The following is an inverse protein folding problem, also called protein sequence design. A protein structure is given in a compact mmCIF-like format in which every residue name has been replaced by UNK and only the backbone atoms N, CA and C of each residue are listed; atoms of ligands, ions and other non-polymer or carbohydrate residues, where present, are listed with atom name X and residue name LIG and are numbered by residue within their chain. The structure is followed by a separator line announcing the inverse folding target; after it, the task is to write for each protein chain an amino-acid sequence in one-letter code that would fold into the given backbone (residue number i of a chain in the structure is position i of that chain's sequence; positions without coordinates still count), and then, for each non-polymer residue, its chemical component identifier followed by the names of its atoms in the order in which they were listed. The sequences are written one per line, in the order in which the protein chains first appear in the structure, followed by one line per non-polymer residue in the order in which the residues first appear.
data_IF_927933888198
#
_entry.id   IF_927933888198
#
_cell.length_a   1.000
_cell.length_b   1.000
_cell.length_c   1.000
_cell.angle_alpha   90.00
_cell.angle_beta   90.00
_cell.angle_gamma   90.00
#
_symmetry.space_group_name_H-M   'P 1'
#
loop_
_entity.id
_entity.type
_entity.pdbx_description
1 polymer ?
#
# COMPACT_ATOMS: atom_id res chain seq x y z
N UNK A 1 16.60 18.52 -0.72
CA UNK A 1 14.97 17.99 -1.53
C UNK A 1 14.85 18.10 -2.33
N UNK A 2 15.09 17.30 -3.46
CA UNK A 2 15.24 17.98 -4.78
C UNK A 2 13.66 17.15 -5.62
N UNK A 3 13.08 18.03 -6.48
CA UNK A 3 12.09 17.29 -7.63
C UNK A 3 12.09 17.16 -8.40
N UNK A 4 12.17 16.38 -9.59
CA UNK A 4 12.50 16.34 -10.82
C UNK A 4 11.44 15.43 -11.65
N UNK A 5 11.08 15.70 -13.11
CA UNK A 5 10.36 15.15 -14.10
C UNK A 5 9.35 15.47 -15.09
N UNK A 6 8.87 14.70 -15.91
CA UNK A 6 8.04 15.13 -17.04
C UNK A 6 6.47 14.67 -16.40
N UNK A 7 6.01 15.64 -17.33
CA UNK A 7 4.15 15.69 -17.51
C UNK A 7 3.89 15.82 -18.56
N UNK A 8 2.79 14.15 -18.77
CA UNK A 8 2.40 14.43 -20.07
C UNK A 8 1.01 15.19 -20.29
N UNK A 9 0.01 14.80 -18.91
CA UNK A 9 -0.93 15.76 -18.73
C UNK A 9 -1.63 16.22 -17.37
N UNK A 10 -1.63 17.40 -16.70
CA UNK A 10 -2.03 17.26 -15.63
C UNK A 10 -3.05 18.16 -15.69
N UNK A 11 -4.06 17.68 -14.92
CA UNK A 11 -5.53 18.72 -14.63
C UNK A 11 -5.75 18.85 -13.38
N UNK A 12 -6.35 19.81 -12.88
CA UNK A 12 -6.48 20.27 -11.43
C UNK A 12 -7.85 20.91 -11.16
N UNK A 13 -8.25 20.69 -10.81
CA UNK A 13 -9.75 21.65 -10.43
C UNK A 13 -9.99 21.34 -8.49
N UNK A 14 -10.27 22.65 -8.38
CA UNK A 14 -10.59 22.41 -6.41
C UNK A 14 -11.28 23.97 -6.27
N UNK A 15 -12.34 23.43 -5.46
CA UNK A 15 -13.28 24.37 -4.62
C UNK A 15 -12.17 25.32 -3.74
N UNK A 16 -11.20 25.07 -3.45
CA UNK A 16 -10.40 25.93 -2.75
C UNK A 16 -10.26 25.61 -0.65
N UNK A 17 -9.51 26.22 -0.78
CA UNK A 17 -8.91 25.57 0.75
C UNK A 17 -9.28 26.69 1.54
N UNK A 18 -10.34 26.33 2.99
CA UNK A 18 -10.64 26.92 3.81
C UNK A 18 -9.71 26.99 5.22
N UNK A 19 -9.16 27.85 5.02
CA UNK A 19 -7.91 27.94 6.86
C UNK A 19 -8.50 28.06 7.88
N UNK A 20 -10.22 28.13 7.81
CA UNK A 20 -10.24 28.14 8.94
C UNK A 20 -11.73 27.37 8.88
N UNK A 21 -12.39 26.51 8.94
CA UNK A 21 -11.40 24.94 9.43
C UNK A 21 -10.75 24.50 8.70
N UNK A 22 -9.55 24.08 8.63
CA UNK A 22 -8.23 23.39 7.99
C UNK A 22 -9.16 22.47 6.79
N UNK A 23 -9.82 22.67 5.57
CA UNK A 23 -9.90 22.05 5.06
C UNK A 23 -9.95 22.24 3.38
N UNK A 24 -9.44 21.42 3.04
CA UNK A 24 -9.37 21.75 1.63
C UNK A 24 -10.00 20.52 0.57
N UNK A 25 -10.74 21.04 -0.72
CA UNK A 25 -11.50 20.43 -1.35
C UNK A 25 -10.59 20.09 -2.74
N UNK A 26 -10.07 19.10 -2.97
CA UNK A 26 -10.10 18.42 -4.80
C UNK A 26 -11.27 17.64 -5.64
N UNK A 27 -11.38 18.64 -6.35
CA UNK A 27 -12.67 18.26 -7.13
C UNK A 27 -12.48 17.22 -7.80
N UNK A 28 -10.99 17.57 -8.58
CA UNK A 28 -10.69 16.39 -9.91
C UNK A 28 -9.26 16.74 -9.98
N UNK A 29 -8.56 15.65 -10.28
CA UNK A 29 -7.23 15.78 -10.50
C UNK A 29 -7.17 14.31 -11.54
N UNK A 30 -6.28 14.65 -12.74
CA UNK A 30 -6.19 13.90 -13.65
C UNK A 30 -4.54 14.27 -14.01
N UNK A 31 -3.62 12.94 -13.73
CA UNK A 31 -2.32 13.08 -13.95
C UNK A 31 -1.73 11.84 -15.00
N UNK A 32 -1.85 12.39 -16.66
CA UNK A 32 -0.95 11.04 -17.44
C UNK A 32 0.32 11.40 -17.80
N UNK A 33 0.58 9.90 -18.26
CA UNK A 33 1.84 10.33 -18.65
C UNK A 33 3.09 11.23 -18.04
N UNK A 34 3.15 10.70 -16.73
CA UNK A 34 3.84 11.66 -16.00
C UNK A 34 5.32 10.55 -15.56
N UNK A 35 6.36 10.99 -15.17
CA UNK A 35 7.61 10.53 -14.50
C UNK A 35 8.33 11.12 -13.35
N UNK A 36 8.16 10.69 -12.32
CA UNK A 36 8.29 12.19 -11.27
C UNK A 36 9.34 11.16 -10.11
N UNK A 37 10.83 12.10 -9.93
CA UNK A 37 11.47 11.77 -9.09
C UNK A 37 11.62 12.87 -8.09
N UNK A 38 11.83 12.07 -6.94
CA UNK A 38 11.84 13.10 -5.52
C UNK A 38 12.83 12.68 -4.99
N UNK A 39 13.81 13.35 -4.71
CA UNK A 39 15.69 13.03 -4.08
C UNK A 39 15.06 13.80 -2.41
N UNK A 40 15.07 12.74 -1.37
CA UNK A 40 15.51 13.56 0.24
C UNK A 40 16.63 13.53 0.66
N UNK A 41 17.83 14.02 0.12
CA UNK A 41 18.86 13.88 0.38
C UNK A 41 19.37 15.10 1.72
N UNK A 42 18.66 15.78 2.07
CA UNK A 42 19.01 17.25 3.20
C UNK A 42 19.06 16.48 4.10
N UNK A 43 20.13 16.44 4.90
CA UNK A 43 20.61 16.64 6.68
C UNK A 43 19.95 17.87 7.32
N UNK A 44 18.82 18.40 6.36
CA UNK A 44 18.93 19.76 6.95
C UNK A 44 18.30 19.44 8.77
N UNK A 45 19.11 19.78 9.76
CA UNK A 45 19.10 19.37 11.11
C UNK A 45 17.39 19.75 11.59
N UNK A 46 16.96 18.34 12.39
CA UNK A 46 15.84 18.41 12.76
C UNK A 46 15.51 19.47 13.44
N UNK A 47 14.68 20.15 12.61
CA UNK A 47 14.19 21.58 13.24
C UNK A 47 12.90 21.36 14.54
N UNK A 48 13.50 21.21 15.48
CA UNK A 48 13.11 20.78 16.75
C UNK A 48 11.63 21.57 17.44
N UNK A 49 11.48 22.71 16.70
CA UNK A 49 10.36 22.98 16.58
C UNK A 49 8.94 21.92 16.52
N UNK A 50 8.36 21.89 17.27
CA UNK A 50 7.19 20.84 17.43
C UNK A 50 6.25 21.74 16.29
N UNK A 51 5.87 20.78 15.44
CA UNK A 51 5.16 21.28 14.46
C UNK A 51 3.91 21.19 15.37
N UNK A 52 3.08 22.27 15.30
CA UNK A 52 1.70 22.49 16.14
C UNK A 52 0.93 21.26 14.77
N UNK A 53 0.18 19.91 15.94
CA UNK A 53 -1.09 19.08 15.49
C UNK A 53 -1.46 19.88 14.29
N UNK A 54 -1.31 18.88 12.79
CA UNK A 54 -2.07 19.64 11.55
C UNK A 54 -3.45 18.93 11.88
N UNK A 55 -4.56 19.85 11.49
CA UNK A 55 -6.23 19.41 12.08
C UNK A 55 -6.69 19.77 10.48
N UNK A 56 -6.05 19.21 9.16
CA UNK A 56 -6.15 19.55 7.71
C UNK A 56 -7.35 18.37 7.39
N UNK A 57 -8.24 18.57 6.71
CA UNK A 57 -9.39 17.60 6.22
C UNK A 57 -9.09 17.89 4.63
N UNK A 58 -8.53 16.82 3.94
CA UNK A 58 -8.73 16.76 1.93
C UNK A 58 -10.00 16.17 1.95
N UNK A 59 -11.14 16.87 1.02
CA UNK A 59 -11.98 15.92 0.35
C UNK A 59 -11.40 15.58 -0.90
N UNK A 60 -11.47 14.58 -1.26
CA UNK A 60 -10.92 14.23 -2.99
C UNK A 60 -12.39 13.49 -3.73
N UNK A 61 -12.55 14.33 -4.51
CA UNK A 61 -13.95 13.64 -5.16
C UNK A 61 -13.49 12.51 -6.34
N UNK A 62 -12.38 13.30 -7.33
CA UNK A 62 -12.32 12.45 -8.43
C UNK A 62 -10.64 12.73 -8.99
N UNK A 63 -10.03 11.63 -8.76
CA UNK A 63 -8.44 11.24 -8.75
C UNK A 63 -8.46 10.25 -10.18
N UNK A 64 -7.82 10.62 -11.13
CA UNK A 64 -7.36 9.67 -12.35
C UNK A 64 -6.01 9.76 -12.42
N UNK A 65 -5.35 8.73 -12.32
CA UNK A 65 -4.10 8.78 -12.81
C UNK A 65 -3.76 7.31 -13.81
N UNK A 66 -2.75 7.66 -14.98
CA UNK A 66 -2.64 6.93 -16.03
C UNK A 66 -1.13 6.77 -16.46
N UNK A 67 -0.49 6.02 -16.40
CA UNK A 67 0.96 5.78 -17.05
C UNK A 67 1.82 6.94 -16.23
N UNK A 68 2.26 6.54 -14.81
CA UNK A 68 2.45 7.19 -13.77
C UNK A 68 3.73 6.54 -13.19
N UNK A 69 4.91 7.25 -13.45
CA UNK A 69 6.37 6.53 -12.57
C UNK A 69 6.46 7.36 -11.57
N UNK A 70 6.46 7.12 -10.46
CA UNK A 70 7.07 7.84 -9.13
C UNK A 70 8.34 6.90 -8.16
N UNK A 71 9.43 7.70 -8.60
CA UNK A 71 10.31 6.94 -7.74
C UNK A 71 10.85 8.31 -6.56
N UNK A 72 11.24 7.43 -5.55
CA UNK A 72 11.92 8.38 -4.27
C UNK A 72 12.64 7.90 -3.77
N UNK A 73 13.98 8.59 -3.86
CA UNK A 73 15.40 8.00 -3.18
C UNK A 73 15.71 8.66 -1.95
N UNK A 74 16.10 7.98 -0.91
CA UNK A 74 16.20 8.89 0.19
C UNK A 74 18.00 8.69 0.66
N UNK A 75 19.08 8.85 0.12
CA UNK A 75 20.52 8.14 -0.08
C UNK A 75 20.44 8.13 1.55
N UNK A 76 20.45 8.89 2.28
CA UNK A 76 20.90 9.10 3.91
C UNK A 76 20.42 7.69 4.45
N UNK A 77 19.35 7.05 5.04
CA UNK A 77 18.23 5.96 4.63
C UNK A 77 19.07 4.96 3.96
N UNK A 78 19.43 4.94 2.73
CA UNK A 78 20.09 4.02 1.70
C UNK A 78 18.78 3.37 1.67
N UNK A 79 17.67 4.37 1.04
CA UNK A 79 16.56 3.59 0.58
C UNK A 79 15.97 4.23 -0.50
N UNK A 80 15.08 3.60 -1.34
CA UNK A 80 15.03 3.71 -2.89
C UNK A 80 12.96 3.38 -2.55
N UNK A 81 12.07 3.87 -2.99
CA UNK A 81 10.91 3.49 -3.19
C UNK A 81 10.48 3.67 -4.73
N UNK A 82 10.13 3.25 -5.39
CA UNK A 82 9.74 3.18 -6.57
C UNK A 82 7.94 2.69 -7.08
N UNK A 83 7.11 3.67 -7.79
CA UNK A 83 6.18 3.25 -7.98
C UNK A 83 5.13 3.39 -8.96
N UNK A 84 5.33 2.34 -9.71
CA UNK A 84 4.61 2.39 -11.31
C UNK A 84 3.39 1.79 -11.24
N UNK A 85 2.64 3.00 -11.55
CA UNK A 85 0.86 3.46 -11.53
C UNK A 85 0.25 3.06 -13.54
N UNK A 86 0.11 1.66 -14.01
CA UNK A 86 -0.30 1.62 -14.75
C UNK A 86 -1.94 2.78 -14.68
N UNK A 87 -2.83 2.29 -14.40
CA UNK A 87 -4.02 3.29 -14.25
C UNK A 87 -4.58 2.80 -12.64
N UNK A 88 -4.80 4.30 -11.76
CA UNK A 88 -5.42 4.24 -10.41
C UNK A 88 -6.64 5.38 -10.90
N UNK A 89 -7.73 5.22 -9.92
CA UNK A 89 -8.73 6.27 -9.63
C UNK A 89 -9.50 5.81 -7.92
N UNK A 90 -9.57 6.75 -7.58
CA UNK A 90 -10.04 7.22 -6.48
C UNK A 90 -11.20 7.81 -6.32
N UNK A 91 -12.60 7.83 -5.93
CA UNK A 91 -13.50 8.77 -5.85
C UNK A 91 -14.45 8.14 -4.20
N UNK A 92 -14.35 9.85 -4.39
CA UNK A 92 -14.92 10.60 -2.67
C UNK A 92 -13.90 9.94 -1.43
N UNK A 93 -12.87 10.93 -1.57
CA UNK A 93 -11.84 10.21 -0.67
C UNK A 93 -11.62 11.20 0.40
N UNK A 94 -11.80 10.98 1.41
CA UNK A 94 -10.99 11.68 2.97
C UNK A 94 -10.04 11.63 3.85
N UNK A 95 -9.32 12.34 3.69
CA UNK A 95 -8.47 12.17 4.33
C UNK A 95 -8.09 13.26 5.55
N UNK A 96 -8.47 12.65 7.12
CA UNK A 96 -8.79 13.25 8.28
C UNK A 96 -7.39 13.14 8.88
N UNK A 97 -6.64 13.92 8.94
CA UNK A 97 -5.28 14.40 9.41
C UNK A 97 -5.10 14.23 10.95
N UNK A 98 -5.98 14.46 11.83
CA UNK A 98 -6.40 14.75 13.19
C UNK A 98 -7.11 13.50 13.48
N UNK A 99 -7.15 12.80 13.03
CA UNK A 99 -7.72 11.20 12.88
C UNK A 99 -7.23 10.58 13.04
N UNK A 100 -6.28 10.85 11.85
CA UNK A 100 -5.62 9.48 11.13
C UNK A 100 -6.35 8.86 10.23
N UNK A 101 -7.41 9.04 10.16
CA UNK A 101 -8.49 8.55 9.33
C UNK A 101 -8.52 8.73 7.80
N UNK A 102 -8.64 7.90 7.02
CA UNK A 102 -8.51 7.46 5.60
C UNK A 102 -9.71 7.03 5.41
N UNK A 103 -10.27 7.20 3.91
CA UNK A 103 -11.71 6.79 3.17
C UNK A 103 -11.61 7.02 1.87
N UNK A 104 -12.41 6.24 0.94
CA UNK A 104 -12.61 6.09 0.04
C UNK A 104 -13.90 5.36 -0.11
N UNK A 105 -14.82 5.62 -1.03
CA UNK A 105 -16.08 5.27 -1.62
C UNK A 105 -15.57 3.86 -2.61
N UNK A 106 -14.58 4.34 -3.58
CA UNK A 106 -13.96 3.80 -4.91
C UNK A 106 -12.48 3.43 -5.10
N UNK A 107 -11.92 2.54 -5.03
CA UNK A 107 -10.28 2.95 -5.40
C UNK A 107 -10.32 1.36 -6.19
N UNK A 108 -9.13 2.25 -7.52
CA UNK A 108 -8.81 1.10 -8.37
C UNK A 108 -7.37 1.31 -8.23
N UNK A 109 -6.69 0.23 -8.38
CA UNK A 109 -4.98 0.50 -8.89
C UNK A 109 -4.86 -0.84 -9.50
N UNK A 110 -4.79 -0.46 -10.93
CA UNK A 110 -4.72 -1.38 -12.24
C UNK A 110 -3.37 -1.54 -12.77
N UNK A 111 -2.80 -2.88 -13.38
CA UNK A 111 -1.88 -3.08 -14.18
C UNK A 111 -0.48 -2.16 -13.51
N UNK A 112 0.02 -2.29 -12.20
CA UNK A 112 0.84 -1.49 -11.05
C UNK A 112 1.40 -2.13 -10.73
N UNK A 113 2.78 -1.59 -10.52
CA UNK A 113 3.91 -2.53 -9.56
C UNK A 113 4.76 -1.16 -8.55
N UNK A 114 5.23 -1.90 -7.28
CA UNK A 114 6.14 -1.22 -6.33
C UNK A 114 7.34 -1.89 -6.23
N UNK A 115 8.43 -1.04 -6.23
CA UNK A 115 10.02 -1.70 -5.49
C UNK A 115 9.76 -0.80 -4.04
N UNK A 116 10.74 -1.31 -3.86
CA UNK A 116 11.53 -0.87 -2.56
C UNK A 116 12.34 -1.35 -2.02
N UNK A 117 13.68 -0.74 -1.73
CA UNK A 117 15.06 -1.52 -1.33
C UNK A 117 15.21 -0.34 -0.06
N UNK A 118 16.14 -1.32 0.69
CA UNK A 118 16.46 -0.54 2.26
C UNK A 118 18.07 -1.55 2.70
N UNK A 119 18.32 -0.35 3.12
CA UNK A 119 19.85 -0.75 3.49
C UNK A 119 21.34 -0.95 2.26
N UNK A 120 22.32 -1.54 2.70
CA UNK A 120 23.28 -1.34 1.51
C UNK A 120 23.77 -3.34 1.43
N UNK A 121 22.81 -3.68 1.98
CA UNK A 121 23.01 -5.50 1.58
C UNK A 121 22.59 -5.46 0.48
N UNK A 122 22.78 -6.88 -0.27
CA UNK A 122 22.26 -7.67 -2.12
C UNK A 122 20.81 -8.31 -1.68
N UNK A 123 19.96 -8.32 -2.63
CA UNK A 123 18.45 -9.16 -2.51
C UNK A 123 18.88 -10.98 -1.54
N UNK A 124 18.41 -11.23 -1.11
CA UNK A 124 18.90 -12.74 -0.83
C UNK A 124 18.21 -13.28 -2.06
N UNK A 125 18.80 -14.55 -2.10
CA UNK A 125 18.14 -15.60 -3.44
C UNK A 125 16.82 -15.82 -3.22
N UNK A 126 16.31 -16.27 -2.31
CA UNK A 126 15.09 -17.15 -2.14
C UNK A 126 14.53 -16.97 -1.02
N UNK A 127 13.06 -16.86 -0.92
CA UNK A 127 12.24 -16.35 0.14
C UNK A 127 11.88 -14.57 -0.33
N UNK A 128 10.79 -14.32 1.03
CA UNK A 128 10.49 -12.96 0.72
C UNK A 128 11.65 -12.36 1.86
N UNK A 129 12.30 -11.24 0.99
CA UNK A 129 13.06 -9.87 1.21
C UNK A 129 12.23 -8.75 1.58
N UNK A 130 12.03 -8.89 3.26
CA UNK A 130 11.40 -7.12 3.37
C UNK A 130 12.37 -6.00 3.07
N UNK A 131 13.20 -6.59 2.61
CA UNK A 131 14.26 -5.18 2.73
C UNK A 131 14.57 -4.84 1.38
N UNK A 132 13.89 -6.09 0.23
CA UNK A 132 14.43 -5.74 -1.52
C UNK A 132 13.18 -6.00 -2.02
N UNK A 133 11.65 -5.63 -1.10
CA UNK A 133 10.42 -6.02 -2.34
C UNK A 133 10.07 -5.33 -3.62
N UNK A 134 9.64 -6.22 -4.17
CA UNK A 134 9.56 -6.11 -6.08
C UNK A 134 8.47 -6.58 -6.06
N UNK A 135 7.47 -6.12 -6.36
CA UNK A 135 5.34 -6.46 -6.24
C UNK A 135 5.55 -6.03 -7.85
N UNK A 136 4.86 -6.30 -8.73
CA UNK A 136 4.51 -6.54 -10.33
C UNK A 136 2.67 -7.12 -10.40
N UNK A 137 2.20 -6.75 -11.16
CA UNK A 137 0.89 -7.03 -11.99
C UNK A 137 -0.31 -6.90 -10.72
N UNK A 138 0.08 -5.86 -10.08
CA UNK A 138 -0.75 -5.56 -8.97
C UNK A 138 -2.24 -4.74 -9.72
N UNK A 139 -3.31 -5.43 -9.21
CA UNK A 139 -4.87 -5.44 -9.91
C UNK A 139 -5.64 -5.50 -8.40
N UNK A 140 -5.77 -4.22 -7.99
CA UNK A 140 -6.73 -3.43 -6.67
C UNK A 140 -7.80 -2.98 -7.05
N UNK A 141 -9.14 -3.59 -6.83
CA UNK A 141 -10.01 -2.84 -7.23
C UNK A 141 -10.54 -3.35 -5.55
N UNK A 142 -11.32 -2.14 -5.11
CA UNK A 142 -11.88 -2.21 -3.90
C UNK A 142 -12.95 -1.19 -3.72
N UNK A 143 -14.18 -0.89 -2.69
CA UNK A 143 -14.95 -0.26 -2.43
C UNK A 143 -15.18 0.11 -0.59
N UNK A 144 -15.64 1.13 -0.61
CA UNK A 144 -15.98 1.61 0.65
C UNK A 144 -15.16 0.78 1.63
N UNK A 145 -13.97 1.64 1.54
CA UNK A 145 -12.05 1.49 2.02
C UNK A 145 -12.43 2.29 3.08
N UNK A 146 -12.04 1.93 4.66
CA UNK A 146 -12.21 2.94 5.36
C UNK A 146 -10.96 2.05 6.58
N UNK A 147 -9.73 3.15 6.80
CA UNK A 147 -8.53 3.09 7.58
C UNK A 147 -8.62 4.19 8.89
N UNK A 148 -8.40 3.66 10.02
CA UNK A 148 -8.01 4.58 10.95
C UNK A 148 -7.59 3.69 12.75
N UNK A 149 -6.29 4.28 12.88
CA UNK A 149 -5.53 3.59 13.60
C UNK A 149 -5.10 1.93 13.25
N UNK A 150 -5.04 1.06 13.79
CA UNK A 150 -5.41 -0.20 13.12
C UNK A 150 -6.44 -0.89 13.09
N UNK A 151 -7.59 -0.10 12.33
CA UNK A 151 -8.56 -0.63 11.73
C UNK A 151 -8.85 -0.47 10.71
N UNK A 152 -8.36 -1.24 9.48
CA UNK A 152 -8.96 -1.28 7.72
C UNK A 152 -10.68 -2.08 7.75
N UNK A 153 -11.41 -1.97 7.15
CA UNK A 153 -11.98 -2.21 6.57
C UNK A 153 -12.32 -1.95 5.02
N UNK A 154 -12.94 -2.71 4.23
CA UNK A 154 -12.91 -2.50 2.44
C UNK A 154 -13.53 -3.89 2.37
N UNK A 155 -14.36 -3.65 0.95
CA UNK A 155 -15.17 -4.52 0.21
C UNK A 155 -14.31 -4.94 -1.35
N UNK A 156 -13.47 -5.64 -1.51
CA UNK A 156 -12.60 -6.54 -2.46
C UNK A 156 -13.47 -6.66 -3.79
N UNK A 157 -13.05 -6.16 -4.69
CA UNK A 157 -13.74 -7.08 -5.60
C UNK A 157 -13.01 -7.43 -6.40
N UNK A 158 -11.71 -7.02 -6.28
CA UNK A 158 -10.39 -7.63 -6.81
C UNK A 158 -8.96 -7.54 -6.24
N UNK A 159 -8.16 -8.61 -5.51
CA UNK A 159 -6.66 -8.37 -5.66
C UNK A 159 -5.65 -9.23 -5.59
N UNK A 160 -4.79 -8.86 -6.72
CA UNK A 160 -4.00 -9.66 -7.29
C UNK A 160 -2.51 -9.17 -7.53
N UNK A 161 -1.42 -9.68 -6.98
CA UNK A 161 -0.40 -9.41 -7.15
C UNK A 161 1.20 -10.55 -7.62
N UNK A 162 1.96 -10.33 -8.00
CA UNK A 162 3.16 -11.34 -7.85
C UNK A 162 4.33 -10.48 -7.12
N UNK A 163 5.15 -11.29 -6.29
CA UNK A 163 6.61 -10.88 -5.58
C UNK A 163 7.38 -11.57 -6.09
N UNK A 164 8.59 -10.94 -6.22
CA UNK A 164 9.98 -11.55 -7.15
C UNK A 164 10.05 -12.77 -6.35
N UNK A 165 9.95 -13.10 -5.26
CA UNK A 165 10.26 -14.27 -4.66
C UNK A 165 9.58 -15.70 -5.28
N UNK A 166 8.65 -15.12 -5.73
CA UNK A 166 7.91 -16.35 -6.34
C UNK A 166 6.16 -16.25 -5.35
N UNK A 167 5.65 -14.86 -4.62
CA UNK A 167 4.68 -15.30 -3.77
C UNK A 167 3.99 -14.47 -4.92
N UNK A 168 2.66 -14.94 -5.06
CA UNK A 168 1.75 -14.82 -6.24
C UNK A 168 0.23 -14.86 -5.58
N UNK A 169 -0.38 -13.75 -5.41
CA UNK A 169 -1.89 -13.85 -4.96
C UNK A 169 -3.20 -13.83 -6.09
N UNK A 170 -3.31 -14.42 -6.69
CA UNK A 170 -4.58 -15.07 -7.74
C UNK A 170 -5.65 -14.22 -7.82
N UNK A 171 -6.35 -14.29 -6.81
CA UNK A 171 -7.86 -13.27 -6.70
C UNK A 171 -7.87 -13.37 -5.16
N UNK A 172 -8.67 -12.63 -4.82
CA UNK A 172 -9.13 -12.25 -3.42
C UNK A 172 -10.09 -11.31 -3.55
N UNK A 173 -11.73 -11.93 -3.19
CA UNK A 173 -12.63 -10.63 -3.15
C UNK A 173 -13.58 -10.81 -1.87
N UNK A 174 -14.45 -10.12 -1.54
CA UNK A 174 -15.53 -9.98 -0.45
C UNK A 174 -15.07 -8.65 0.57
N UNK A 175 -15.57 -9.00 2.08
CA UNK A 175 -15.16 -7.87 2.62
C UNK A 175 -13.51 -8.22 3.76
N UNK A 176 -12.78 -7.32 3.69
CA UNK A 176 -11.19 -7.35 4.29
C UNK A 176 -12.26 -6.30 5.61
N UNK A 177 -11.65 -6.89 6.82
CA UNK A 177 -11.40 -6.61 8.22
C UNK A 177 -9.98 -7.01 8.63
N UNK A 178 -9.10 -5.64 8.97
CA UNK A 178 -8.13 -5.79 10.02
C UNK A 178 -8.54 -5.15 11.02
N UNK A 179 -8.13 -5.50 12.43
CA UNK A 179 -7.70 -4.69 13.12
C UNK A 179 -6.45 -5.29 14.41
N UNK A 180 -6.37 -4.72 15.59
CA UNK A 180 -4.86 -5.25 16.50
C UNK A 180 -4.73 -6.35 16.78
N UNK A 181 -6.00 -7.33 16.59
CA UNK A 181 -6.12 -8.82 16.94
C UNK A 181 -5.90 -9.82 15.85
N UNK A 182 -6.67 -9.25 14.30
CA UNK A 182 -6.53 -10.15 13.21
C UNK A 182 -7.02 -9.44 12.14
N UNK A 183 -6.49 -9.87 11.31
CA UNK A 183 -6.75 -9.78 9.53
C UNK A 183 -7.71 -10.99 9.27
N UNK A 184 -9.10 -10.26 8.80
CA UNK A 184 -10.09 -11.40 7.85
C UNK A 184 -9.80 -11.11 6.37
N UNK A 185 -9.68 -12.36 5.51
CA UNK A 185 -9.91 -12.16 4.13
C UNK A 185 -10.71 -13.22 3.44
N UNK A 186 -11.53 -12.74 3.38
CA UNK A 186 -12.71 -13.66 3.21
C UNK A 186 -12.27 -14.97 1.87
N UNK A 187 -11.55 -14.66 0.67
CA UNK A 187 -11.26 -15.59 0.05
C UNK A 187 -10.01 -15.37 -0.21
N UNK A 188 -8.86 -16.24 -0.19
CA UNK A 188 -8.08 -15.67 -0.60
C UNK A 188 -6.83 -17.15 -0.64
N UNK A 189 -6.32 -16.47 -2.21
CA UNK A 189 -5.69 -17.77 -2.73
C UNK A 189 -4.39 -17.44 -3.01
N UNK A 190 -3.01 -17.98 -2.42
CA UNK A 190 -1.57 -17.63 -2.45
C UNK A 190 -1.30 -19.11 -3.36
N UNK A 191 -0.32 -18.86 -4.18
CA UNK A 191 1.04 -19.40 -4.69
C UNK A 191 2.30 -19.08 -4.73
N UNK A 192 3.19 -20.08 -3.92
CA UNK A 192 4.44 -19.72 -3.95
C UNK A 192 5.23 -20.82 -4.76
N UNK A 193 6.33 -20.54 -5.15
CA UNK A 193 7.37 -20.93 -5.90
C UNK A 193 7.52 -22.51 -5.12
N UNK A 194 6.69 -23.03 -4.46
CA UNK A 194 7.01 -24.77 -4.18
C UNK A 194 5.48 -25.35 -3.32
N UNK A 195 4.63 -24.16 -3.30
CA UNK A 195 3.04 -24.74 -2.97
C UNK A 195 2.24 -23.50 -3.26
N UNK A 196 1.18 -24.42 -3.22
CA UNK A 196 -0.45 -23.73 -3.57
C UNK A 196 -1.31 -23.91 -2.20
N UNK A 197 -1.76 -22.30 -1.85
CA UNK A 197 -2.50 -22.57 -1.12
C UNK A 197 -3.92 -22.09 -0.72
N UNK A 198 -5.03 -22.70 -0.82
CA UNK A 198 -6.21 -21.95 -1.00
C UNK A 198 -7.29 -21.98 0.03
N UNK A 199 -7.73 -21.33 0.65
CA UNK A 199 -8.71 -21.11 1.57
C UNK A 199 -10.23 -20.72 0.96
N UNK A 200 -11.13 -21.30 1.48
CA UNK A 200 -12.68 -21.08 1.07
C UNK A 200 -13.14 -20.83 2.76
N UNK A 201 -13.32 -19.65 2.94
CA UNK A 201 -14.09 -19.12 4.60
C UNK A 201 -12.33 -18.29 5.24
N UNK A 202 -13.57 -17.95 6.61
CA UNK A 202 -12.45 -16.98 7.62
C UNK A 202 -11.26 -17.16 7.90
N UNK A 203 -10.44 -17.42 7.30
CA UNK A 203 -9.33 -17.59 8.01
C UNK A 203 -8.59 -16.61 8.54
N UNK A 204 -8.84 -16.78 9.73
CA UNK A 204 -7.86 -16.04 10.83
C UNK A 204 -6.53 -15.72 10.90
N UNK A 205 -5.80 -15.01 10.22
CA UNK A 205 -4.15 -15.45 10.41
C UNK A 205 -3.95 -14.04 11.56
N UNK A 206 -3.98 -15.41 13.26
CA UNK A 206 -3.64 -14.94 14.04
C UNK A 206 -1.75 -15.26 13.90
N UNK A 207 -0.92 -14.33 14.52
CA UNK A 207 0.30 -14.62 14.02
C UNK A 207 0.60 -15.71 15.77
N UNK A 208 0.95 -16.78 14.88
CA UNK A 208 1.28 -18.01 15.98
C UNK A 208 2.97 -17.86 15.49
N UNK A 209 3.57 -17.42 17.23
CA UNK A 209 5.19 -17.86 17.70
C UNK A 209 5.09 -19.43 17.08
N UNK A 210 5.93 -19.87 15.80
CA UNK A 210 6.03 -21.53 15.28
C UNK A 210 6.71 -21.94 17.44
N UNK A 211 6.09 -22.82 18.13
CA UNK A 211 7.13 -23.47 19.12
C UNK A 211 6.65 -25.18 18.08
N UNK A 212 7.98 -25.14 18.23
CA UNK A 212 8.62 -26.74 17.40
C UNK A 212 8.38 -27.62 18.47
N UNK A 213 7.25 -28.15 18.39
CA UNK A 213 7.10 -29.65 19.25
C UNK A 213 7.06 -30.84 18.18
N UNK A 214 8.20 -31.64 18.36
CA UNK A 214 9.22 -32.55 17.81
C UNK A 214 8.05 -33.61 18.77
N UNK A 215 6.82 -34.26 18.35
CA UNK A 215 6.33 -35.68 18.94
C UNK A 215 6.64 -36.66 18.29
N UNK A 216 7.50 -37.63 18.34
CA UNK A 216 7.95 -38.66 18.52
C UNK A 216 7.09 -39.77 19.40
N UNK A 217 6.64 -40.51 18.13
CA UNK A 217 5.52 -41.98 17.96
C UNK A 217 6.35 -43.05 17.69
N UNK A 218 6.85 -43.04 19.31
CA UNK A 218 7.46 -44.52 19.35
C UNK A 218 6.19 -45.44 18.93
N UNK A 219 6.52 -46.39 18.39
CA UNK A 219 5.62 -47.59 17.97
C UNK A 219 6.22 -48.48 18.67
N UNK A 220 6.08 -49.50 19.88
CA UNK A 220 6.19 -50.71 20.47
C UNK A 220 5.75 -51.48 19.88
N UNK A 221 6.15 -52.28 19.04
CA UNK A 221 5.62 -54.05 18.54
C UNK A 221 6.36 -55.21 20.08
N UNK A 222 5.33 -55.21 20.16
CA UNK A 222 5.02 -56.69 21.36
C UNK A 222 4.37 -57.44 21.04
#
# INVERSE_FOLDING_TARGET
MSLQGNLGELFLKSHGVALTPETAVLNELTLKDANLKLCLADTTAQDTTQSAPTFWKFKLEKIDLANVDFQMDMPLDSMNLGLKVGNASLRDGLVDLHKAAYSAKEFKLLQSGLYYNSGNTPPIEKGLDPSHIAVTDINLQMDSLYYQGNNIRALLHQFELKERSGLEIKSTEGQLQADEKAIRVPSLQIKTANSFSGSQGYDRLVGHRTESGRRIERSVHG
#
